data_IF_731365752239
#
_entry.id   IF_731365752239
#
_cell.length_a   1.000
_cell.length_b   1.000
_cell.length_c   1.000
_cell.angle_alpha   90.00
_cell.angle_beta   90.00
_cell.angle_gamma   90.00
#
_symmetry.space_group_name_H-M   'P 1'
#
loop_
_entity.id
_entity.type
_entity.pdbx_description
1 polymer ?
#
# COMPACT_ATOMS: atom_id res chain seq x y z
N UNK A 1 -11.13 10.18 10.23
CA UNK A 1 -9.66 10.50 10.99
C UNK A 1 -9.03 8.90 10.89
N UNK A 2 -7.36 9.27 10.08
CA UNK A 2 -7.12 7.94 10.79
C UNK A 2 -6.88 7.46 12.28
N UNK A 3 -6.91 6.46 12.76
CA UNK A 3 -6.98 6.04 14.08
C UNK A 3 -5.30 5.39 14.02
N UNK A 4 -5.24 4.34 13.03
CA UNK A 4 -3.93 3.66 13.40
C UNK A 4 -4.47 2.69 12.87
N UNK A 5 -3.27 1.35 12.86
CA UNK A 5 -4.01 0.09 12.38
C UNK A 5 -3.98 -0.94 13.52
N UNK A 6 -4.83 -1.79 13.52
CA UNK A 6 -4.91 -2.62 14.59
C UNK A 6 -4.49 -4.41 14.88
N UNK A 7 -4.27 -4.54 16.27
CA UNK A 7 -3.72 -5.99 15.90
C UNK A 7 -4.61 -6.99 14.64
N UNK A 8 -6.15 -6.33 14.58
CA UNK A 8 -6.64 -7.30 13.51
C UNK A 8 -6.33 -6.79 12.38
N UNK A 9 -5.87 -6.11 11.80
CA UNK A 9 -5.38 -5.55 10.40
C UNK A 9 -3.88 -6.23 9.82
N UNK A 10 -3.25 -6.98 11.28
CA UNK A 10 -2.36 -7.47 11.07
C UNK A 10 -2.06 -8.92 11.42
N UNK A 11 -3.58 -9.52 12.39
CA UNK A 11 -4.06 -10.39 11.88
C UNK A 11 -4.94 -11.02 10.65
N UNK A 12 -5.09 -10.04 10.10
CA UNK A 12 -5.35 -9.97 8.41
C UNK A 12 -4.65 -11.10 7.79
N UNK A 13 -3.34 -9.48 7.91
CA UNK A 13 -2.38 -10.05 7.03
C UNK A 13 -1.75 -11.28 7.06
N UNK A 14 -1.53 -11.55 8.58
CA UNK A 14 -0.84 -12.90 8.49
C UNK A 14 -1.91 -14.26 7.60
N UNK A 15 -3.42 -14.21 8.16
CA UNK A 15 -4.17 -15.11 7.50
C UNK A 15 -4.17 -14.83 6.12
N UNK A 16 -4.11 -14.09 5.32
CA UNK A 16 -3.88 -14.10 3.69
C UNK A 16 -2.67 -14.50 3.52
N UNK A 17 -1.79 -14.37 4.09
CA UNK A 17 0.01 -15.14 3.89
C UNK A 17 0.17 -16.44 3.73
N UNK A 18 -0.75 -16.99 4.93
CA UNK A 18 -1.23 -18.46 5.50
C UNK A 18 -2.05 -19.04 4.20
N UNK A 19 -2.93 -18.43 3.93
CA UNK A 19 -4.51 -18.84 3.70
C UNK A 19 -4.87 -18.18 1.99
N UNK A 20 -3.81 -18.11 1.35
CA UNK A 20 -3.98 -17.53 -0.20
C UNK A 20 -4.48 -17.85 -1.20
N UNK A 21 -5.78 -18.01 -1.01
CA UNK A 21 -6.72 -18.59 -2.20
C UNK A 21 -8.19 -17.58 -1.85
N UNK A 22 -8.62 -17.88 -3.08
CA UNK A 22 -10.03 -16.67 -2.93
C UNK A 22 -10.98 -17.39 -1.80
N UNK A 23 -11.49 -18.21 -1.45
CA UNK A 23 -12.28 -18.62 -0.72
C UNK A 23 -12.02 -18.30 0.53
N UNK A 24 -11.34 -18.62 1.09
CA UNK A 24 -10.43 -17.99 2.24
C UNK A 24 -10.83 -16.00 2.20
N UNK A 25 -10.24 -15.25 1.35
CA UNK A 25 -10.37 -14.20 1.38
C UNK A 25 -12.00 -13.90 1.23
N UNK A 26 -12.50 -14.49 0.32
CA UNK A 26 -14.22 -14.12 0.40
C UNK A 26 -15.02 -14.56 1.74
N UNK A 27 -14.92 -15.34 2.31
CA UNK A 27 -14.87 -15.21 4.24
C UNK A 27 -14.10 -14.39 4.79
N UNK A 28 -13.25 -13.86 4.50
CA UNK A 28 -12.63 -12.39 5.44
C UNK A 28 -12.84 -11.05 4.43
N UNK A 29 -13.57 -10.97 3.62
CA UNK A 29 -13.35 -9.60 2.81
C UNK A 29 -13.67 -8.87 3.52
N UNK A 30 -14.93 -8.67 4.26
CA UNK A 30 -15.39 -7.35 5.16
C UNK A 30 -14.21 -6.96 6.52
N UNK A 31 -13.43 -7.97 7.13
CA UNK A 31 -11.86 -7.90 7.72
C UNK A 31 -11.01 -7.03 6.89
N UNK A 32 -10.89 -7.64 6.11
CA UNK A 32 -10.02 -6.95 4.89
C UNK A 32 -10.56 -5.34 4.64
N UNK A 33 -11.96 -5.05 4.47
CA UNK A 33 -12.35 -3.91 3.94
C UNK A 33 -11.87 -2.56 5.16
N UNK A 34 -12.11 -3.22 6.31
CA UNK A 34 -12.71 -2.13 7.72
C UNK A 34 -11.69 -2.07 8.25
N UNK A 35 -10.70 -3.21 8.76
CA UNK A 35 -9.38 -3.05 9.37
C UNK A 35 -7.85 -3.05 8.46
N UNK A 36 -8.03 -3.19 7.40
CA UNK A 36 -6.65 -3.06 6.09
C UNK A 36 -7.06 -1.59 4.93
N UNK A 37 -8.27 -1.96 4.45
CA UNK A 37 -8.49 -0.89 3.17
C UNK A 37 -8.87 0.11 3.90
N UNK A 38 -9.99 0.46 4.58
CA UNK A 38 -10.25 1.45 4.99
C UNK A 38 -9.28 2.37 6.03
N UNK A 39 -8.94 1.77 6.88
CA UNK A 39 -7.66 2.53 7.46
C UNK A 39 -6.66 3.16 7.02
N UNK A 40 -5.95 2.33 5.86
CA UNK A 40 -5.18 2.60 4.60
C UNK A 40 -5.38 3.63 4.21
N UNK A 41 -6.57 3.94 3.37
CA UNK A 41 -7.08 5.14 2.55
C UNK A 41 -7.45 5.87 3.55
N UNK A 42 -7.68 6.25 4.93
CA UNK A 42 -7.67 7.07 5.59
C UNK A 42 -6.12 7.86 5.75
N UNK A 43 -5.30 7.08 5.96
CA UNK A 43 -3.98 7.40 6.47
C UNK A 43 -3.24 8.05 4.93
N UNK A 44 -3.36 7.51 3.89
CA UNK A 44 -3.46 7.61 2.60
C UNK A 44 -3.92 9.36 2.47
N UNK A 45 -4.90 9.18 2.27
CA UNK A 45 -5.94 10.73 2.15
C UNK A 45 -5.12 11.69 3.35
N UNK A 46 -5.30 11.56 4.32
CA UNK A 46 -4.69 12.68 4.89
C UNK A 46 -3.01 12.88 5.09
N UNK A 47 -2.44 11.85 4.44
CA UNK A 47 -1.01 12.00 4.43
C UNK A 47 -0.91 12.48 2.76
N UNK A 48 -1.66 12.67 1.87
CA UNK A 48 -1.71 13.03 0.59
C UNK A 48 -2.57 14.97 0.67
N UNK A 49 -3.08 14.81 1.56
CA UNK A 49 -3.58 16.44 1.89
C UNK A 49 -2.34 17.17 2.65
N UNK A 50 -1.86 16.45 3.41
CA UNK A 50 -0.58 17.46 4.11
C UNK A 50 0.50 17.90 3.35
N UNK A 51 0.96 16.69 2.67
CA UNK A 51 1.70 17.00 1.54
C UNK A 51 1.50 18.02 0.39
N UNK A 52 0.34 18.15 0.06
CA UNK A 52 -0.14 18.52 -1.09
C UNK A 52 -0.02 20.17 -0.54
N UNK A 53 -0.19 20.20 0.84
CA UNK A 53 -0.85 21.74 1.64
C UNK A 53 0.78 21.71 1.88
N UNK A 54 1.43 21.20 2.38
CA UNK A 54 2.86 21.95 2.04
C UNK A 54 3.97 21.93 0.84
N UNK A 55 3.17 21.23 -0.24
CA UNK A 55 4.16 20.78 -1.32
C UNK A 55 3.40 21.72 -2.31
N UNK A 56 2.18 22.42 -2.61
CA UNK A 56 1.29 22.61 -3.70
C UNK A 56 2.04 22.64 -4.87
N UNK A 57 2.81 23.26 -5.41
CA UNK A 57 3.78 23.38 -6.69
C UNK A 57 3.83 21.76 -7.07
N UNK A 58 3.79 20.86 -6.48
CA UNK A 58 4.33 19.78 -7.13
C UNK A 58 3.15 18.55 -7.89
N UNK A 59 2.12 19.05 -7.34
CA UNK A 59 0.91 18.49 -7.97
C UNK A 59 0.95 16.81 -7.71
N UNK A 60 1.17 16.34 -6.28
CA UNK A 60 1.03 15.33 -6.09
C UNK A 60 0.22 14.43 -6.41
N UNK A 61 0.36 13.17 -6.77
CA UNK A 61 -0.65 11.89 -6.73
C UNK A 61 -0.97 10.72 -6.19
N UNK A 62 -1.40 10.57 -5.47
CA UNK A 62 -1.96 9.28 -4.53
C UNK A 62 -2.14 8.61 -5.50
N UNK A 63 -1.33 6.75 -5.29
CA UNK A 63 -1.79 5.85 -5.37
C UNK A 63 -1.89 4.76 -4.22
N UNK A 64 -2.88 4.19 -3.91
CA UNK A 64 -2.70 2.92 -3.06
C UNK A 64 -2.99 1.90 -4.00
N UNK A 65 -2.48 0.66 -3.12
CA UNK A 65 -2.34 -0.69 -4.30
C UNK A 65 -3.74 -1.06 -3.49
N UNK A 66 -3.55 -2.33 -4.36
CA UNK A 66 -4.35 -3.26 -4.62
C UNK A 66 -4.32 -4.19 -3.93
N UNK A 67 -5.35 -5.33 -3.21
CA UNK A 67 -4.77 -6.82 -2.37
C UNK A 67 -4.54 -7.48 -3.82
N UNK A 68 -4.94 -7.47 -4.49
CA UNK A 68 -4.71 -8.45 -5.79
C UNK A 68 -3.74 -8.09 -6.62
N UNK A 69 -2.71 -9.15 -6.73
CA UNK A 69 -1.59 -9.55 -7.41
C UNK A 69 -1.31 -9.59 -8.49
N UNK A 70 -0.51 -8.91 -9.46
CA UNK A 70 -0.63 -9.27 -10.90
C UNK A 70 -0.55 -10.06 -11.70
N UNK A 71 -1.79 -11.00 -12.23
CA UNK A 71 -2.28 -12.60 -12.34
C UNK A 71 -0.88 -12.83 -13.62
N UNK A 72 -0.30 -11.98 -14.16
CA UNK A 72 0.85 -12.49 -15.09
C UNK A 72 2.22 -12.38 -14.22
N UNK A 73 2.26 -11.94 -12.69
CA UNK A 73 3.34 -11.93 -11.81
C UNK A 73 3.18 -12.54 -10.73
N UNK A 74 1.99 -14.19 -11.19
CA UNK A 74 2.11 -14.85 -9.47
C UNK A 74 3.05 -15.86 -9.09
N UNK A 75 3.70 -16.33 -9.89
CA UNK A 75 4.99 -17.09 -9.71
C UNK A 75 4.77 -17.98 -8.83
N UNK A 76 3.83 -18.69 -8.79
CA UNK A 76 3.40 -19.63 -7.66
C UNK A 76 2.82 -19.41 -6.49
N UNK A 77 2.35 -18.21 -6.18
CA UNK A 77 2.47 -17.18 -5.37
C UNK A 77 0.39 -17.40 -5.18
N UNK A 78 0.09 -16.87 -4.28
CA UNK A 78 -1.45 -16.86 -4.39
C UNK A 78 -1.88 -15.72 -4.66
N UNK A 79 -3.33 -15.38 -5.34
CA UNK A 79 -3.86 -13.85 -5.88
C UNK A 79 -3.89 -12.94 -5.61
N UNK A 80 -3.63 -12.94 -4.04
CA UNK A 80 -3.67 -11.90 -3.02
C UNK A 80 -2.05 -11.36 -2.21
N UNK A 81 -2.31 -10.02 -2.17
CA UNK A 81 -0.92 -9.48 -1.59
C UNK A 81 -1.10 -10.12 -0.32
N UNK A 82 0.15 -10.11 0.96
CA UNK A 82 0.21 -9.76 2.03
C UNK A 82 0.75 -8.36 2.42
N UNK A 83 0.96 -7.32 1.99
CA UNK A 83 1.33 -6.49 2.32
C UNK A 83 0.47 -5.33 1.46
N UNK A 84 0.35 -4.08 2.14
CA UNK A 84 -0.57 -3.11 1.28
C UNK A 84 0.58 -2.01 1.24
N UNK A 85 0.21 -0.87 0.03
CA UNK A 85 1.42 0.25 0.19
C UNK A 85 0.29 1.24 -0.37
N UNK A 86 0.95 2.50 -0.16
CA UNK A 86 0.73 3.62 -0.66
C UNK A 86 1.61 4.74 -1.41
N UNK A 87 1.30 5.33 -2.73
CA UNK A 87 2.79 6.71 -2.94
C UNK A 87 2.16 7.77 -3.28
N UNK A 88 2.87 8.75 -3.15
CA UNK A 88 3.05 9.92 -3.55
C UNK A 88 3.72 9.87 -4.78
N UNK A 89 3.53 11.04 -5.75
CA UNK A 89 4.42 11.09 -6.71
C UNK A 89 4.20 12.29 -7.70
N UNK A 90 4.95 12.85 -8.29
CA UNK A 90 5.07 13.97 -9.22
C UNK A 90 4.10 13.49 -10.30
N UNK A 91 3.32 13.80 -10.65
CA UNK A 91 2.78 13.77 -12.06
C UNK A 91 3.80 13.47 -13.41
N UNK A 92 3.46 12.69 -14.70
CA UNK A 92 4.33 13.09 -15.28
C UNK A 92 5.66 12.65 -15.46
N UNK A 93 6.48 12.84 -14.41
CA UNK A 93 7.59 12.01 -14.21
C UNK A 93 7.64 10.15 -14.34
N UNK A 94 8.84 10.35 -15.07
CA UNK A 94 9.49 8.90 -15.49
C UNK A 94 9.30 8.02 -14.38
N UNK A 95 9.36 6.54 -14.46
CA UNK A 95 9.54 5.84 -13.74
C UNK A 95 11.17 5.54 -13.46
N UNK A 96 11.14 4.56 -12.49
CA UNK A 96 12.59 4.95 -12.22
C UNK A 96 13.48 5.83 -11.65
N UNK A 97 13.86 5.63 -10.52
CA UNK A 97 14.85 6.96 -10.22
C UNK A 97 14.20 8.09 -9.82
N UNK A 98 12.98 8.38 -9.84
CA UNK A 98 11.92 9.35 -9.25
C UNK A 98 11.90 9.22 -7.89
N UNK A 99 12.38 10.28 -7.01
CA UNK A 99 11.75 10.02 -5.92
C UNK A 99 10.22 9.92 -5.50
N UNK A 100 9.56 9.29 -4.28
CA UNK A 100 8.45 9.16 -3.98
C UNK A 100 8.21 9.22 -2.38
N UNK A 101 7.42 9.60 -2.17
CA UNK A 101 7.23 8.85 -0.91
C UNK A 101 6.08 7.93 -0.70
N UNK A 102 6.76 6.88 0.16
CA UNK A 102 5.73 5.56 0.26
C UNK A 102 5.48 5.23 1.78
N UNK A 103 4.38 4.65 1.99
CA UNK A 103 4.21 3.62 3.35
C UNK A 103 3.70 2.37 2.49
N UNK A 104 4.27 1.54 3.50
CA UNK A 104 4.17 -0.27 3.41
C UNK A 104 3.50 -0.78 4.89
N UNK A 105 2.29 -1.52 4.79
CA UNK A 105 2.27 -2.19 6.04
C UNK A 105 2.47 -3.74 5.89
N UNK A 106 3.33 -4.37 6.30
CA UNK A 106 3.24 -5.78 6.35
C UNK A 106 2.75 -6.61 7.51
N UNK A 107 2.65 -7.81 7.82
CA UNK A 107 2.91 -8.69 9.22
C UNK A 107 3.41 -8.11 9.78
N UNK A 108 4.96 -8.69 9.54
CA UNK A 108 5.55 -8.24 10.41
C UNK A 108 5.86 -6.36 10.86
N UNK A 109 5.79 -5.70 9.64
CA UNK A 109 6.57 -4.53 9.71
C UNK A 109 5.70 -3.65 8.93
N UNK A 110 5.87 -2.12 9.45
CA UNK A 110 5.40 -1.38 8.36
C UNK A 110 6.89 -0.11 8.35
N UNK A 111 6.97 0.57 7.47
CA UNK A 111 7.74 1.86 7.22
C UNK A 111 7.18 2.57 6.37
N UNK A 112 8.08 3.79 6.11
CA UNK A 112 7.65 4.57 5.51
C UNK A 112 8.89 5.82 5.06
N UNK A 113 8.61 6.57 4.16
CA UNK A 113 9.77 7.68 3.96
C UNK A 113 9.87 8.09 2.48
N UNK A 114 10.70 8.67 1.93
CA UNK A 114 10.87 9.18 0.75
C UNK A 114 12.19 8.06 -0.33
N UNK A 115 12.09 7.84 -1.36
CA UNK A 115 12.86 7.00 -2.04
C UNK A 115 12.79 7.08 -3.38
N UNK A 116 13.43 6.51 -4.23
CA UNK A 116 13.36 6.14 -5.81
C UNK A 116 12.53 4.83 -5.60
N UNK A 117 11.49 4.95 -6.55
CA UNK A 117 10.82 3.60 -6.46
C UNK A 117 11.03 2.68 -6.84
N UNK A 118 11.79 2.70 -7.94
CA UNK A 118 12.74 1.70 -9.04
C UNK A 118 13.83 1.95 -8.46
N UNK A 119 14.70 1.89 -7.72
CA UNK A 119 16.32 2.24 -8.11
C UNK A 119 16.87 1.51 -9.30
N UNK A 120 17.38 2.48 -9.99
CA UNK A 120 18.40 2.09 -11.09
C UNK A 120 19.72 1.77 -10.57
N UNK A 121 20.50 1.03 -10.96
CA UNK A 121 22.16 1.26 -10.23
C UNK A 121 22.72 2.40 -10.52
N UNK A 122 22.30 3.60 -10.90
CA UNK A 122 23.12 4.83 -10.65
C UNK A 122 22.07 5.63 -9.95
N UNK A 123 21.40 5.22 -9.13
CA UNK A 123 20.37 5.89 -8.03
C UNK A 123 21.15 5.53 -6.89
#
# INVERSE_FOLDING_TARGET
MFQGFSQGSVDFLWGIRFNNERSWFLEHKQEYLTLVDAPLRELAAQVGQAMTEAYPKLGLTLKVSRIYRDARRLYGRGPYKDHMWFSLRRPGQSEGGTPCFYFELAPEYYSYGMGAYDPTPLT
#
